data_IF_659523175789
#
_entry.id   IF_659523175789
#
_cell.length_a   1.000
_cell.length_b   1.000
_cell.length_c   1.000
_cell.angle_alpha   90.00
_cell.angle_beta   90.00
_cell.angle_gamma   90.00
#
_symmetry.space_group_name_H-M   'P 1'
#
loop_
_entity.id
_entity.type
_entity.pdbx_description
1 polymer ?
#
# COMPACT_ATOMS: atom_id res chain seq x y z
N UNK A 1 2.82 -1.39 17.83
CA UNK A 1 1.56 -1.23 16.57
C UNK A 1 0.83 -2.45 15.91
N UNK A 2 -0.25 -2.24 15.46
CA UNK A 2 -0.84 -3.54 15.12
C UNK A 2 -1.08 -3.11 13.15
N UNK A 3 -1.58 -3.92 12.78
CA UNK A 3 -2.10 -3.63 11.48
C UNK A 3 -2.54 -1.94 10.66
N UNK A 4 -3.52 -2.11 11.36
CA UNK A 4 -5.04 -1.13 11.55
C UNK A 4 -4.18 0.36 11.59
N UNK A 5 -3.34 0.47 12.79
CA UNK A 5 -2.11 1.54 12.88
C UNK A 5 -1.59 1.90 12.36
N UNK A 6 -0.75 0.82 11.87
CA UNK A 6 0.49 0.77 10.55
C UNK A 6 -0.66 1.41 9.35
N UNK A 7 -1.46 1.22 8.73
CA UNK A 7 -2.48 1.25 7.78
C UNK A 7 -2.86 3.12 7.91
N UNK A 8 -3.13 3.00 8.74
CA UNK A 8 -3.44 5.03 9.13
C UNK A 8 -2.25 5.62 8.87
N UNK A 9 -1.08 5.49 9.65
CA UNK A 9 -0.08 5.96 9.32
C UNK A 9 0.34 5.67 7.64
N UNK A 10 0.56 5.41 6.87
CA UNK A 10 0.78 4.81 5.31
C UNK A 10 -0.45 6.03 4.57
N UNK A 11 -1.53 6.13 5.50
CA UNK A 11 -2.53 7.33 4.93
C UNK A 11 -2.23 8.45 5.35
N UNK A 12 -1.24 8.66 6.26
CA UNK A 12 -0.84 9.98 6.76
C UNK A 12 -2.15 10.60 7.99
N UNK A 13 -2.66 9.42 8.58
CA UNK A 13 -3.74 9.68 9.46
C UNK A 13 -4.77 10.95 8.71
N UNK A 14 -5.20 10.73 7.24
CA UNK A 14 -6.09 11.14 6.96
C UNK A 14 -7.06 10.35 7.15
N UNK A 15 -8.52 10.30 7.66
CA UNK A 15 -9.65 9.40 7.57
C UNK A 15 -10.65 9.51 6.63
N UNK A 16 -10.03 8.69 5.56
CA UNK A 16 -10.67 8.62 4.60
C UNK A 16 -12.34 7.58 4.57
N UNK A 17 -12.20 6.48 5.33
CA UNK A 17 -13.12 5.68 6.22
C UNK A 17 -13.09 5.71 7.68
N UNK A 18 -14.37 4.87 8.04
CA UNK A 18 -14.34 4.28 9.27
C UNK A 18 -13.28 3.24 9.32
N UNK A 19 -12.61 3.00 10.70
CA UNK A 19 -12.09 1.95 11.57
C UNK A 19 -12.73 0.45 11.07
N UNK A 20 -14.14 0.26 10.38
CA UNK A 20 -14.64 -0.80 10.14
C UNK A 20 -14.60 -1.06 8.95
N UNK A 21 -14.61 -0.29 8.14
CA UNK A 21 -14.38 -0.26 6.49
C UNK A 21 -12.57 -0.53 6.19
N UNK A 22 -11.97 0.27 6.82
CA UNK A 22 -10.24 -0.25 6.60
C UNK A 22 -9.86 -2.01 7.35
N UNK A 23 -10.80 -2.50 7.95
CA UNK A 23 -10.44 -3.84 8.71
C UNK A 23 -11.11 -4.40 7.70
N UNK A 24 -12.00 -4.40 6.47
CA UNK A 24 -12.50 -4.70 5.68
C UNK A 24 -11.51 -4.87 4.74
N UNK A 25 -10.90 -3.52 4.22
CA UNK A 25 -10.00 -3.77 3.65
C UNK A 25 -8.37 -4.66 3.39
N UNK A 26 -8.23 -4.68 4.54
CA UNK A 26 -7.24 -5.66 5.48
C UNK A 26 -7.38 -6.50 4.76
N UNK A 27 -9.06 -7.37 5.83
CA UNK A 27 -8.65 -8.84 5.56
C UNK A 27 -9.14 -9.27 4.32
N UNK A 28 -9.68 -8.64 3.28
CA UNK A 28 -9.26 -8.53 1.82
C UNK A 28 -7.78 -9.08 1.33
N UNK A 29 -7.13 -8.55 2.04
CA UNK A 29 -5.38 -8.43 1.11
C UNK A 29 -4.66 -9.41 2.53
N UNK A 30 -5.53 -10.23 3.55
CA UNK A 30 -5.16 -11.09 4.31
C UNK A 30 -4.28 -10.87 5.13
N UNK A 31 -4.73 -9.91 5.92
CA UNK A 31 -4.34 -9.19 7.06
C UNK A 31 -5.26 -8.69 8.15
N UNK A 32 -5.20 -9.27 9.32
CA UNK A 32 -5.95 -9.26 10.94
C UNK A 32 -5.52 -8.00 10.61
N UNK A 33 -6.53 -6.92 10.94
CA UNK A 33 -6.26 -5.42 11.78
C UNK A 33 -5.62 -5.53 13.19
N UNK A 34 -6.13 -6.63 14.09
CA UNK A 34 -5.45 -6.76 15.28
C UNK A 34 -4.47 -7.28 15.56
N UNK A 35 -3.75 -7.90 14.49
CA UNK A 35 -2.52 -8.42 14.95
C UNK A 35 -1.51 -7.62 14.53
N UNK A 36 -0.29 -7.98 15.24
CA UNK A 36 0.92 -7.34 15.62
C UNK A 36 1.41 -7.15 13.92
N UNK A 37 1.79 -5.36 13.36
CA UNK A 37 2.58 -5.63 11.72
C UNK A 37 3.60 -5.80 12.29
N UNK A 38 4.01 -7.38 11.17
CA UNK A 38 5.73 -7.88 11.14
C UNK A 38 6.21 -6.81 9.83
N UNK A 39 7.27 -6.33 9.21
CA UNK A 39 7.25 -5.59 8.32
C UNK A 39 7.67 -6.69 7.01
N UNK A 40 8.61 -8.24 7.63
CA UNK A 40 8.86 -8.77 6.61
C UNK A 40 7.47 -9.37 6.20
N UNK A 41 6.52 -9.93 6.62
CA UNK A 41 5.59 -10.34 6.20
C UNK A 41 4.50 -9.86 5.76
N UNK A 42 4.36 -8.75 6.15
CA UNK A 42 3.06 -7.88 6.64
C UNK A 42 3.53 -6.94 5.30
N UNK A 43 4.46 -6.76 4.77
CA UNK A 43 4.84 -4.97 4.34
C UNK A 43 3.74 -5.04 2.68
N UNK A 44 4.40 -6.37 2.20
CA UNK A 44 3.67 -6.00 0.56
C UNK A 44 2.15 -5.88 0.72
N UNK A 45 1.37 -7.08 1.48
CA UNK A 45 -0.19 -7.08 1.78
C UNK A 45 -0.59 -5.67 2.07
N UNK A 46 0.10 -4.84 3.05
CA UNK A 46 -0.61 -3.84 3.34
C UNK A 46 0.12 -2.62 2.35
N UNK A 47 0.77 -2.52 1.63
CA UNK A 47 1.04 -1.96 0.41
C UNK A 47 -0.37 -1.90 -0.27
N UNK A 48 -0.81 -3.23 -1.05
CA UNK A 48 -1.96 -3.49 -1.48
C UNK A 48 -2.85 -3.04 -0.71
N UNK A 49 -3.64 -3.26 0.37
CA UNK A 49 -4.10 -2.95 1.44
C UNK A 49 -3.91 -0.92 0.69
N UNK A 50 -3.48 -0.41 0.70
CA UNK A 50 -3.06 0.99 0.68
C UNK A 50 -4.14 1.51 -1.16
N UNK A 51 -3.06 0.29 -1.87
CA UNK A 51 -3.66 0.56 -3.34
C UNK A 51 -5.11 0.50 -3.36
N UNK A 52 -5.61 -0.70 -2.93
CA UNK A 52 -7.01 -0.65 -3.41
C UNK A 52 -7.80 0.51 -2.31
N UNK A 53 -7.28 1.10 -1.74
CA UNK A 53 -8.31 2.20 -0.77
C UNK A 53 -8.00 3.23 -2.04
N UNK A 54 -6.83 3.62 -2.49
CA UNK A 54 -6.47 4.64 -3.17
C UNK A 54 -7.67 4.58 -4.43
N UNK A 55 -7.49 2.91 -5.33
CA UNK A 55 -8.53 2.91 -5.95
C UNK A 55 -9.66 3.43 -5.78
N UNK A 56 -10.18 3.00 -4.68
CA UNK A 56 -11.66 3.41 -4.41
C UNK A 56 -12.12 4.82 -4.16
N UNK A 57 -11.03 5.69 -3.69
CA UNK A 57 -10.84 7.00 -3.70
C UNK A 57 -10.87 7.57 -4.71
N UNK A 58 -10.07 7.24 -5.59
CA UNK A 58 -10.30 7.75 -7.04
C UNK A 58 -11.83 7.06 -8.49
N UNK A 59 -12.30 6.56 -8.07
CA UNK A 59 -13.76 6.01 -8.43
C UNK A 59 -14.31 7.16 -7.32
N UNK A 60 -14.68 7.19 -6.17
CA UNK A 60 -15.54 8.29 -6.00
C UNK A 60 -15.15 9.36 -5.68
N UNK A 61 -16.02 10.43 -6.60
CA UNK A 61 -15.77 11.82 -7.01
C UNK A 61 -15.95 13.07 -5.27
N UNK A 62 -16.76 12.00 -4.72
CA UNK A 62 -17.09 12.75 -3.62
C UNK A 62 -15.89 12.82 -2.12
N UNK A 63 -15.54 11.65 -2.22
CA UNK A 63 -14.29 11.22 -1.32
C UNK A 63 -12.87 11.96 -2.03
N UNK A 64 -12.39 11.98 -2.97
CA UNK A 64 -11.95 12.77 -4.00
C UNK A 64 -12.00 14.59 -3.85
N UNK A 65 -12.81 14.96 -3.27
CA UNK A 65 -13.41 16.46 -2.89
C UNK A 65 -12.58 16.36 -1.13
N UNK A 66 -13.11 14.95 -0.16
CA UNK A 66 -12.22 15.26 0.70
C UNK A 66 -10.58 15.20 1.07
N UNK A 67 -9.54 14.74 -0.33
CA UNK A 67 -8.41 14.57 -0.10
C UNK A 67 -8.15 16.45 -0.52
N UNK A 68 -9.11 17.51 -1.13
CA UNK A 68 -8.47 18.66 -1.80
C UNK A 68 -8.98 19.45 -0.48
N UNK A 69 -8.16 18.96 0.77
CA UNK A 69 -8.13 20.08 1.45
C UNK A 69 -6.47 20.69 1.96
N UNK A 70 -6.79 22.15 1.07
CA UNK A 70 -5.60 23.32 1.11
C UNK A 70 -4.65 23.46 -0.73
N UNK A 71 -4.00 22.15 -0.73
CA UNK A 71 -3.13 22.51 -1.98
C UNK A 71 -3.22 21.44 -2.92
N UNK A 72 -4.37 20.85 -3.03
CA UNK A 72 -5.28 20.45 -4.41
C UNK A 72 -6.27 21.39 -5.04
N UNK A 73 -6.31 21.97 -6.02
CA UNK A 73 -7.62 23.37 -6.40
C UNK A 73 -8.12 22.50 -7.40
N UNK A 74 -8.21 21.35 -7.95
CA UNK A 74 -8.99 20.61 -8.38
C UNK A 74 -9.21 19.17 -8.50
N UNK A 75 -10.12 18.75 -9.36
CA UNK A 75 -10.75 17.13 -9.26
C UNK A 75 -9.32 16.85 -10.03
N UNK A 76 -9.19 17.52 -11.49
CA UNK A 76 -8.13 16.52 -11.93
C UNK A 76 -6.60 16.65 -11.60
N UNK A 77 -6.26 17.56 -10.45
CA UNK A 77 -5.38 17.47 -9.83
C UNK A 77 -5.27 16.26 -8.72
N UNK A 78 -6.17 16.21 -8.19
CA UNK A 78 -6.40 14.79 -7.18
C UNK A 78 -6.48 13.93 -8.04
N UNK A 79 -6.45 13.85 -9.00
CA UNK A 79 -7.15 12.59 -9.52
C UNK A 79 -5.65 12.10 -9.88
N UNK A 80 -4.98 12.94 -10.70
CA UNK A 80 -3.25 13.10 -11.01
C UNK A 80 -2.25 12.33 -9.77
N UNK A 81 -2.63 13.37 -8.67
CA UNK A 81 -1.97 13.01 -7.72
C UNK A 81 -2.22 11.44 -6.91
N UNK A 82 -3.31 10.79 -7.20
CA UNK A 82 -3.56 9.38 -6.67
C UNK A 82 -3.19 8.78 -7.54
N UNK A 83 -3.39 8.80 -9.30
CA UNK A 83 -2.65 8.08 -10.35
C UNK A 83 -1.03 7.66 -9.42
N UNK A 84 -0.47 8.56 -9.90
CA UNK A 84 0.88 9.15 -9.28
C UNK A 84 1.72 8.29 -8.01
N UNK A 85 0.52 8.16 -7.30
CA UNK A 85 0.74 7.75 -5.98
C UNK A 85 0.81 6.17 -5.91
N UNK A 86 -1.11 5.78 -6.21
CA UNK A 86 -0.70 4.30 -6.72
C UNK A 86 0.48 3.73 -7.64
N UNK A 87 0.76 4.68 -8.47
CA UNK A 87 2.09 3.94 -9.67
C UNK A 87 3.28 3.72 -8.70
N UNK A 88 3.54 4.68 -7.92
CA UNK A 88 4.72 4.92 -7.34
C UNK A 88 4.55 3.69 -6.03
N UNK A 89 3.57 3.34 -5.17
CA UNK A 89 3.25 1.95 -4.41
C UNK A 89 3.70 1.02 -5.44
N UNK A 90 2.72 0.40 -6.40
CA UNK A 90 3.04 -1.18 -7.32
C UNK A 90 4.84 -0.74 -7.87
N UNK A 91 5.10 0.25 -7.54
CA UNK A 91 6.65 -0.02 -8.21
C UNK A 91 7.52 0.08 -7.25
N UNK A 92 7.47 0.25 -6.05
CA UNK A 92 7.91 -0.25 -4.41
C UNK A 92 7.78 -1.70 -4.23
N UNK A 93 6.23 -2.15 -4.45
CA UNK A 93 5.75 -3.76 -4.96
C UNK A 93 6.19 -4.26 -5.29
N UNK A 94 7.16 -3.82 -6.51
CA UNK A 94 7.70 -4.56 -7.52
C UNK A 94 9.06 -4.53 -6.65
N UNK A 95 9.82 -4.03 -6.53
CA UNK A 95 11.35 -3.78 -5.87
C UNK A 95 11.33 -4.47 -5.10
N UNK A 96 10.58 -5.01 -4.35
CA UNK A 96 10.24 -5.68 -2.77
C UNK A 96 10.10 -6.99 -3.53
N UNK A 97 9.49 -7.48 -4.57
CA UNK A 97 9.17 -8.54 -4.82
C UNK A 97 10.35 -9.15 -5.37
N UNK A 98 10.95 -8.45 -6.44
CA UNK A 98 13.01 -9.11 -6.80
C UNK A 98 13.79 -8.85 -5.78
N UNK A 99 13.59 -8.58 -4.60
CA UNK A 99 15.06 -8.22 -3.39
C UNK A 99 14.23 -9.80 -2.93
N UNK A 100 13.24 -9.78 -2.57
CA UNK A 100 12.83 -11.19 -1.90
C UNK A 100 13.54 -12.69 -2.88
N UNK A 101 13.39 -12.70 -4.03
CA UNK A 101 13.76 -13.08 -5.41
C UNK A 101 15.22 -13.54 -5.37
N UNK A 102 15.76 -12.36 -5.46
CA UNK A 102 17.36 -12.38 -5.52
C UNK A 102 17.93 -12.86 -4.05
N UNK A 103 17.31 -12.49 -2.93
CA UNK A 103 17.63 -12.96 -1.67
C UNK A 103 17.78 -15.17 -1.65
N UNK A 104 16.51 -15.50 -2.55
CA UNK A 104 16.71 -17.16 -2.72
C UNK A 104 17.19 -17.55 -3.80
N UNK A 105 18.09 -16.55 -4.47
CA UNK A 105 18.79 -17.18 -5.48
C UNK A 105 20.60 -17.18 -5.58
N UNK A 106 20.51 -17.32 -4.43
CA UNK A 106 22.16 -17.74 -3.95
C UNK A 106 22.46 -19.02 -4.35
N UNK A 107 22.36 -19.19 -6.09
CA UNK A 107 23.13 -20.26 -6.53
C UNK A 107 24.50 -20.17 -6.41
N UNK A 108 25.24 -20.84 -6.05
CA UNK A 108 26.51 -21.49 -6.05
C UNK A 108 27.02 -21.49 -7.09
N UNK A 109 27.85 -20.47 -8.05
CA UNK A 109 28.49 -20.68 -9.09
C UNK A 109 29.36 -21.48 -8.74
N UNK A 110 29.29 -23.55 -9.31
CA UNK A 110 30.11 -24.09 -9.13
C UNK A 110 31.10 -24.25 -10.08
N UNK A 111 32.07 -23.56 -9.97
CA UNK A 111 33.30 -23.60 -10.66
C UNK A 111 33.81 -24.92 -10.54
N UNK A 112 33.35 -25.42 -11.70
CA UNK A 112 34.37 -27.04 -11.74
C UNK A 112 35.51 -26.93 -12.20
N UNK A 113 36.73 -27.08 -11.77
CA UNK A 113 38.15 -27.34 -11.84
C UNK A 113 37.54 -28.34 -12.43
N UNK A 114 38.25 -28.84 -13.80
CA UNK A 114 39.20 -29.90 -13.98
C UNK A 114 40.50 -29.36 -15.54
#
# INVERSE_FOLDING_TARGET
MNNLERLKLELSNKEYYTDNEYKVFLEENNLLATSNYVKKDNQINLLETVIAILETLSNDVDIMRKIDTKDITSIDQASKYLAQRIYNINKKILDLKEEQEEKQGNIRPIFFNR
#
